data_IF_148523882168
#
_entry.id   IF_148523882168
#
_cell.length_a   1.000
_cell.length_b   1.000
_cell.length_c   1.000
_cell.angle_alpha   90.00
_cell.angle_beta   90.00
_cell.angle_gamma   90.00
#
_symmetry.space_group_name_H-M   'P 1'
#
loop_
_entity.id
_entity.type
_entity.pdbx_description
1 polymer ?
#
# COMPACT_ATOMS: atom_id res chain seq x y z
N UNK A 1 24.56 6.90 -34.17
CA UNK A 1 24.60 5.75 -33.41
C UNK A 1 23.90 4.76 -33.73
N UNK A 2 24.16 3.50 -33.71
CA UNK A 2 23.13 2.32 -33.57
C UNK A 2 22.32 1.21 -33.41
N UNK A 3 21.21 1.21 -33.74
CA UNK A 3 20.28 0.51 -33.33
C UNK A 3 20.71 -1.15 -33.22
N UNK A 4 21.09 -1.11 -31.84
CA UNK A 4 21.45 -2.74 -31.99
C UNK A 4 20.13 -3.26 -31.95
N UNK A 5 19.62 -4.30 -32.71
CA UNK A 5 18.52 -4.70 -32.94
C UNK A 5 18.75 -6.21 -31.66
N UNK A 6 18.03 -5.83 -30.67
CA UNK A 6 17.60 -6.97 -29.85
C UNK A 6 17.51 -7.64 -30.16
N UNK A 7 17.97 -9.02 -30.62
CA UNK A 7 17.69 -10.65 -30.92
C UNK A 7 17.10 -11.04 -29.47
N UNK A 8 15.55 -11.18 -29.66
CA UNK A 8 15.30 -11.42 -28.01
C UNK A 8 15.08 -13.19 -28.81
N UNK A 9 15.29 -13.87 -28.10
CA UNK A 9 15.26 -15.37 -27.93
C UNK A 9 13.54 -16.10 -27.92
N UNK A 10 13.25 -17.25 -28.95
CA UNK A 10 12.16 -17.94 -28.16
C UNK A 10 12.43 -19.13 -27.86
N UNK A 11 11.63 -19.55 -26.26
CA UNK A 11 12.01 -20.42 -25.76
C UNK A 11 10.71 -21.27 -25.10
N UNK A 12 10.74 -22.70 -25.52
CA UNK A 12 9.36 -23.30 -25.49
C UNK A 12 9.53 -24.27 -24.44
N UNK A 13 8.22 -24.54 -23.65
CA UNK A 13 8.17 -25.58 -22.61
C UNK A 13 7.21 -25.28 -21.95
N UNK A 14 7.34 -26.86 -20.84
CA UNK A 14 5.94 -26.82 -20.03
C UNK A 14 6.70 -26.93 -18.35
N UNK A 15 6.07 -25.98 -17.76
CA UNK A 15 6.15 -25.04 -16.32
C UNK A 15 6.16 -26.45 -15.66
N UNK A 16 7.16 -27.46 -14.72
CA UNK A 16 7.49 -28.58 -13.97
C UNK A 16 6.87 -27.54 -12.59
N UNK A 17 7.46 -26.43 -11.88
CA UNK A 17 7.48 -26.01 -10.64
C UNK A 17 7.70 -24.62 -10.47
N UNK A 18 7.01 -23.59 -9.76
CA UNK A 18 7.54 -22.32 -9.86
C UNK A 18 8.63 -22.59 -8.20
N UNK A 19 9.53 -21.74 -8.47
CA UNK A 19 10.87 -21.54 -7.26
C UNK A 19 10.69 -20.67 -6.31
N UNK A 20 9.99 -19.52 -7.19
CA UNK A 20 10.43 -18.07 -6.10
C UNK A 20 8.98 -17.43 -6.60
N UNK A 21 8.03 -17.03 -6.11
CA UNK A 21 7.15 -15.38 -6.34
C UNK A 21 6.81 -14.65 -5.63
N UNK A 22 6.75 -13.24 -6.14
CA UNK A 22 6.75 -12.03 -5.55
C UNK A 22 5.52 -11.51 -5.92
N UNK A 23 4.58 -11.33 -5.17
CA UNK A 23 3.04 -11.08 -5.17
C UNK A 23 2.65 -9.87 -5.52
N UNK A 24 4.12 -8.67 -5.55
CA UNK A 24 3.76 -7.40 -5.66
C UNK A 24 4.38 -6.99 -7.09
N UNK A 25 5.55 -7.80 -7.52
CA UNK A 25 6.02 -7.51 -8.28
C UNK A 25 6.02 -8.45 -9.76
N UNK A 26 5.04 -9.66 -9.06
CA UNK A 26 4.93 -10.64 -10.31
C UNK A 26 5.88 -11.22 -10.85
N UNK A 27 7.08 -10.94 -10.32
CA UNK A 27 8.35 -11.74 -10.63
C UNK A 27 8.73 -13.14 -10.11
N UNK A 28 8.96 -14.12 -11.33
CA UNK A 28 8.75 -15.13 -10.85
C UNK A 28 10.03 -15.94 -10.89
N UNK A 29 10.43 -16.98 -10.03
CA UNK A 29 11.49 -18.29 -10.51
C UNK A 29 10.67 -19.28 -11.17
N UNK A 30 10.65 -20.14 -12.00
CA UNK A 30 10.47 -21.03 -12.26
C UNK A 30 10.83 -22.10 -13.06
N UNK A 31 11.17 -23.36 -13.36
CA UNK A 31 11.84 -24.59 -13.79
C UNK A 31 10.59 -24.96 -14.77
N UNK A 32 11.41 -25.43 -15.89
CA UNK A 32 10.29 -26.11 -17.13
C UNK A 32 10.53 -27.82 -16.95
N UNK A 33 10.02 -28.26 -17.74
CA UNK A 33 9.64 -29.73 -17.67
C UNK A 33 11.66 -30.47 -17.91
N UNK A 34 12.16 -29.85 -18.73
CA UNK A 34 13.31 -30.07 -19.31
C UNK A 34 14.73 -29.06 -18.56
N UNK A 35 14.64 -28.91 -17.39
CA UNK A 35 15.36 -28.39 -16.10
C UNK A 35 15.83 -27.29 -16.51
N UNK A 36 14.98 -26.92 -17.19
CA UNK A 36 15.70 -25.23 -17.56
C UNK A 36 15.28 -24.01 -16.37
N UNK A 37 15.84 -23.21 -16.04
CA UNK A 37 15.89 -21.97 -15.29
C UNK A 37 14.77 -20.82 -16.40
N UNK A 38 14.00 -20.33 -15.64
CA UNK A 38 13.48 -19.29 -16.27
C UNK A 38 12.74 -18.38 -15.23
N UNK A 39 13.34 -17.18 -15.40
CA UNK A 39 12.77 -15.90 -14.52
C UNK A 39 11.92 -14.66 -15.19
N UNK A 40 11.09 -14.11 -14.78
CA UNK A 40 10.77 -12.60 -15.29
C UNK A 40 9.73 -12.21 -14.70
N UNK A 41 8.68 -11.44 -15.35
CA UNK A 41 7.90 -11.04 -14.53
C UNK A 41 6.27 -11.33 -15.55
N UNK A 42 5.49 -12.26 -15.02
CA UNK A 42 4.36 -12.92 -15.37
C UNK A 42 3.14 -12.31 -14.28
N UNK A 43 2.37 -11.61 -15.24
CA UNK A 43 1.03 -10.50 -14.86
C UNK A 43 -0.47 -11.20 -15.64
N UNK A 44 -0.62 -11.93 -16.34
CA UNK A 44 -1.86 -12.07 -17.19
C UNK A 44 -2.41 -13.21 -15.93
N UNK A 45 -1.74 -14.65 -14.95
CA UNK A 45 -2.74 -15.18 -14.33
C UNK A 45 -1.87 -15.14 -12.46
N UNK A 46 -2.08 -15.98 -11.95
CA UNK A 46 -1.41 -16.86 -10.93
C UNK A 46 -0.68 -17.67 -11.37
N UNK A 47 0.93 -17.62 -11.36
CA UNK A 47 2.43 -18.53 -12.48
C UNK A 47 1.74 -20.05 -11.81
N UNK A 48 1.27 -20.22 -10.74
CA UNK A 48 0.65 -21.78 -9.99
C UNK A 48 -0.60 -22.46 -10.43
N UNK A 49 -1.19 -21.24 -11.38
CA UNK A 49 -2.23 -22.08 -12.34
C UNK A 49 -2.08 -22.68 -13.49
N UNK A 50 -0.65 -21.89 -13.84
CA UNK A 50 -0.10 -22.41 -14.93
C UNK A 50 1.29 -23.48 -15.44
N UNK A 51 1.33 -24.30 -13.73
CA UNK A 51 1.97 -25.53 -14.00
C UNK A 51 1.51 -26.42 -14.05
N UNK A 52 2.06 -27.38 -15.58
CA UNK A 52 1.52 -28.25 -16.67
C UNK A 52 1.16 -27.86 -17.77
N UNK A 53 1.18 -26.48 -17.92
CA UNK A 53 0.81 -25.95 -19.07
C UNK A 53 1.99 -25.80 -19.95
N UNK A 54 2.18 -25.59 -21.54
CA UNK A 54 3.26 -26.04 -22.53
C UNK A 54 3.21 -24.60 -22.37
N UNK A 55 4.46 -22.89 -22.42
CA UNK A 55 4.43 -22.10 -22.87
C UNK A 55 5.55 -21.56 -23.70
N UNK A 56 5.25 -20.10 -24.35
CA UNK A 56 6.27 -19.71 -25.37
C UNK A 56 6.80 -18.27 -24.78
N UNK A 57 8.12 -18.55 -24.26
CA UNK A 57 8.88 -17.29 -23.75
C UNK A 57 9.55 -16.95 -24.82
N UNK A 58 10.29 -15.32 -25.18
CA UNK A 58 10.66 -14.46 -25.44
C UNK A 58 10.82 -13.64 -24.81
N UNK A 59 13.18 -13.37 -24.85
CA UNK A 59 13.86 -13.23 -24.18
C UNK A 59 14.65 -13.64 -24.15
N UNK A 60 16.01 -13.32 -23.31
CA UNK A 60 17.22 -13.57 -23.58
C UNK A 60 17.77 -14.29 -22.35
N UNK A 61 19.10 -15.19 -22.57
CA UNK A 61 19.47 -15.86 -21.48
C UNK A 61 20.36 -15.12 -20.87
N UNK A 62 20.05 -15.45 -19.28
CA UNK A 62 21.29 -14.45 -18.42
C UNK A 62 22.01 -15.42 -17.53
N UNK A 63 23.15 -14.94 -17.36
CA UNK A 63 23.76 -15.88 -16.12
C UNK A 63 23.71 -15.38 -14.65
N UNK A 64 23.19 -15.64 -14.36
CA UNK A 64 23.24 -14.97 -12.37
C UNK A 64 24.29 -15.17 -11.39
N UNK A 65 25.40 -15.20 -10.74
CA UNK A 65 25.92 -15.21 -10.09
C UNK A 65 26.11 -16.76 -8.88
N UNK A 66 24.68 -16.15 -8.53
CA UNK A 66 24.71 -17.33 -7.49
C UNK A 66 23.58 -18.45 -8.18
N UNK A 67 22.76 -18.54 -8.99
CA UNK A 67 21.95 -19.29 -9.69
C UNK A 67 22.49 -19.91 -11.14
N UNK A 68 23.25 -19.39 -11.97
CA UNK A 68 23.23 -19.87 -13.13
C UNK A 68 23.08 -19.45 -14.30
N UNK A 69 23.33 -20.28 -15.60
CA UNK A 69 22.47 -20.09 -16.60
C UNK A 69 20.44 -19.68 -16.46
N UNK A 70 20.26 -18.84 -16.51
CA UNK A 70 18.84 -18.53 -16.79
C UNK A 70 18.12 -18.07 -17.78
N UNK A 71 16.72 -18.19 -18.13
CA UNK A 71 16.28 -17.11 -19.59
C UNK A 71 15.29 -16.12 -18.54
N UNK A 72 15.62 -15.13 -19.05
CA UNK A 72 15.15 -13.70 -18.07
C UNK A 72 13.97 -13.64 -19.18
N UNK A 73 12.83 -13.79 -19.29
CA UNK A 73 12.04 -13.75 -20.20
C UNK A 73 11.28 -12.10 -19.91
N UNK A 74 10.64 -11.79 -21.16
CA UNK A 74 10.10 -10.40 -21.36
C UNK A 74 8.84 -10.74 -21.93
N UNK A 75 8.24 -11.39 -22.34
CA UNK A 75 6.66 -12.25 -22.81
C UNK A 75 6.67 -13.87 -21.74
N UNK A 76 5.96 -14.31 -21.55
CA UNK A 76 5.16 -15.46 -21.65
C UNK A 76 3.91 -15.70 -22.08
N UNK A 77 3.71 -16.59 -22.79
CA UNK A 77 2.57 -16.73 -23.39
C UNK A 77 2.56 -18.42 -23.62
N UNK A 78 0.89 -18.77 -23.40
CA UNK A 78 0.30 -20.13 -23.08
C UNK A 78 0.47 -20.27 -24.58
N UNK A 79 1.03 -22.01 -25.22
CA UNK A 79 0.78 -22.41 -26.15
C UNK A 79 -0.54 -23.29 -26.62
N UNK A 80 -1.24 -23.46 -25.65
CA UNK A 80 -3.22 -23.96 -26.17
C UNK A 80 -3.75 -22.67 -26.20
N UNK A 81 -4.52 -22.98 -26.98
CA UNK A 81 -6.06 -21.66 -27.49
C UNK A 81 -6.20 -20.95 -26.49
N UNK A 82 -5.47 -19.58 -26.37
CA UNK A 82 -5.95 -18.50 -25.22
C UNK A 82 -7.17 -18.40 -24.53
N UNK A 83 -8.47 -18.73 -25.78
CA UNK A 83 -9.29 -18.46 -24.89
C UNK A 83 -9.89 -20.33 -24.16
N UNK A 84 -9.52 -21.19 -24.34
CA UNK A 84 -9.00 -22.28 -23.60
C UNK A 84 -8.89 -22.44 -21.96
N UNK A 85 -7.42 -22.00 -22.04
CA UNK A 85 -6.80 -21.23 -20.80
C UNK A 85 -7.74 -20.39 -19.92
N UNK A 86 -8.52 -19.41 -20.10
CA UNK A 86 -9.20 -18.07 -19.82
C UNK A 86 -10.11 -18.99 -19.35
N UNK A 87 -11.13 -19.78 -20.33
CA UNK A 87 -12.14 -21.09 -19.90
C UNK A 87 -12.16 -21.23 -18.83
N UNK A 88 -10.68 -21.75 -18.56
CA UNK A 88 -10.89 -22.95 -16.92
C UNK A 88 -9.89 -22.48 -15.76
N UNK A 89 -9.30 -21.42 -15.98
CA UNK A 89 -8.60 -20.68 -15.17
C UNK A 89 -8.84 -19.54 -14.64
N UNK A 90 -9.76 -18.86 -15.37
CA UNK A 90 -9.71 -17.27 -15.00
C UNK A 90 -11.52 -17.26 -15.21
N UNK A 91 -11.95 -18.02 -15.84
CA UNK A 91 -13.95 -17.99 -15.64
C UNK A 91 -14.47 -18.56 -14.87
N UNK A 92 -14.83 -18.62 -13.68
CA UNK A 92 -15.21 -18.85 -12.73
C UNK A 92 -16.58 -20.38 -12.93
N UNK A 93 -16.42 -21.15 -12.76
CA UNK A 93 -17.76 -22.32 -12.62
C UNK A 93 -17.26 -23.06 -14.60
N UNK A 94 -16.45 -22.78 -14.94
CA UNK A 94 -16.02 -23.51 -16.12
C UNK A 94 -14.83 -24.47 -16.01
N UNK A 95 -14.79 -25.59 -16.19
CA UNK A 95 -13.78 -26.51 -15.66
C UNK A 95 -13.30 -27.08 -16.96
N UNK A 96 -12.24 -27.85 -17.14
CA UNK A 96 -11.65 -28.72 -18.21
C UNK A 96 -12.39 -29.00 -18.98
N UNK A 97 -13.52 -29.98 -18.33
CA UNK A 97 -14.29 -31.07 -19.30
C UNK A 97 -15.61 -29.96 -20.11
N UNK A 98 -15.82 -28.92 -19.19
CA UNK A 98 -16.99 -27.87 -19.97
C UNK A 98 -16.50 -27.30 -21.27
N UNK A 99 -15.04 -27.13 -20.62
CA UNK A 99 -14.50 -26.12 -21.88
C UNK A 99 -14.26 -26.76 -23.13
N UNK A 100 -13.87 -27.88 -22.87
CA UNK A 100 -14.12 -28.90 -23.86
C UNK A 100 -15.23 -29.07 -24.84
N UNK A 101 -16.18 -29.39 -24.06
CA UNK A 101 -18.05 -29.39 -24.58
C UNK A 101 -18.19 -27.82 -25.21
N UNK A 102 -17.35 -26.85 -24.81
CA UNK A 102 -17.98 -25.13 -25.44
C UNK A 102 -17.54 -25.27 -26.72
N UNK A 103 -15.44 -25.77 -26.93
CA UNK A 103 -14.79 -25.75 -27.94
C UNK A 103 -14.88 -26.49 -28.96
N UNK A 104 -16.37 -27.60 -28.87
CA UNK A 104 -16.57 -28.24 -29.59
C UNK A 104 -17.65 -27.75 -30.61
N UNK A 105 -18.37 -27.36 -29.56
CA UNK A 105 -19.85 -27.17 -29.90
C UNK A 105 -19.91 -25.61 -31.03
N UNK A 106 -18.31 -24.84 -30.22
CA UNK A 106 -18.45 -23.22 -31.20
C UNK A 106 -17.19 -23.30 -31.51
N UNK A 107 -16.92 -22.28 -32.30
CA UNK A 107 -15.92 -21.59 -32.58
C UNK A 107 -15.17 -20.39 -31.31
N UNK A 108 -14.53 -19.92 -31.63
CA UNK A 108 -13.69 -18.57 -30.51
C UNK A 108 -14.74 -17.78 -30.50
N UNK A 109 -14.96 -16.88 -31.59
CA UNK A 109 -15.81 -16.06 -32.28
C UNK A 109 -17.40 -16.12 -31.80
N UNK A 110 -18.12 -17.29 -32.21
CA UNK A 110 -19.42 -17.76 -31.50
C UNK A 110 -19.71 -17.83 -30.30
N UNK A 111 -18.27 -18.25 -30.02
CA UNK A 111 -17.56 -18.59 -28.13
C UNK A 111 -18.27 -17.28 -27.38
N UNK A 112 -17.09 -16.09 -27.83
CA UNK A 112 -16.67 -15.02 -27.17
C UNK A 112 -18.26 -14.24 -27.54
N UNK A 113 -18.95 -14.21 -28.66
CA UNK A 113 -20.67 -13.65 -28.31
C UNK A 113 -20.95 -13.90 -27.50
N UNK A 114 -21.24 -15.66 -27.39
CA UNK A 114 -22.29 -15.92 -26.56
C UNK A 114 -21.97 -15.39 -25.15
N UNK A 115 -20.68 -15.75 -24.68
CA UNK A 115 -20.30 -15.20 -23.31
C UNK A 115 -20.50 -14.21 -23.05
N UNK A 116 -20.79 -13.36 -24.34
CA UNK A 116 -20.76 -11.52 -24.22
C UNK A 116 -22.37 -11.11 -23.98
N UNK A 117 -22.95 -11.83 -24.89
CA UNK A 117 -24.29 -11.29 -25.80
C UNK A 117 -25.20 -12.00 -25.17
N UNK A 118 -25.28 -13.39 -25.34
CA UNK A 118 -25.93 -14.73 -25.56
C UNK A 118 -26.27 -15.27 -24.18
N UNK A 119 -25.52 -15.53 -22.96
CA UNK A 119 -24.96 -15.88 -22.18
C UNK A 119 -26.35 -16.98 -22.15
N UNK A 120 -27.43 -16.97 -22.34
CA UNK A 120 -28.86 -17.80 -21.96
C UNK A 120 -28.28 -18.96 -22.74
N UNK A 121 -27.86 -19.07 -24.12
CA UNK A 121 -27.35 -20.54 -24.59
C UNK A 121 -26.43 -21.10 -23.85
N UNK A 122 -25.72 -20.72 -22.79
CA UNK A 122 -25.13 -22.12 -22.16
C UNK A 122 -26.09 -22.74 -21.13
N UNK A 123 -27.23 -22.27 -21.23
CA UNK A 123 -28.20 -23.22 -19.87
C UNK A 123 -28.66 -24.60 -20.60
N UNK A 124 -28.46 -24.70 -21.79
CA UNK A 124 -29.03 -25.34 -22.69
C UNK A 124 -28.20 -26.90 -22.10
N UNK A 125 -26.82 -26.89 -21.43
CA UNK A 125 -25.53 -27.52 -21.23
C UNK A 125 -26.01 -28.20 -20.09
N UNK A 126 -25.76 -29.70 -19.58
CA UNK A 126 -26.21 -30.03 -18.94
C UNK A 126 -25.59 -29.71 -17.32
N UNK A 127 -26.10 -29.08 -15.93
CA UNK A 127 -25.22 -28.99 -14.97
C UNK A 127 -24.97 -27.07 -15.11
N UNK A 128 -25.22 -26.69 -16.20
CA UNK A 128 -25.49 -24.92 -15.90
C UNK A 128 -27.14 -24.78 -15.20
N UNK A 129 -26.83 -24.19 -14.54
CA UNK A 129 -28.53 -23.61 -13.83
C UNK A 129 -27.78 -21.77 -13.50
N UNK A 130 -28.85 -21.14 -13.53
CA UNK A 130 -29.10 -19.83 -13.27
C UNK A 130 -27.46 -19.65 -12.77
N UNK A 131 -27.73 -19.79 -10.93
CA UNK A 131 -26.58 -19.22 -10.44
C UNK A 131 -25.16 -19.63 -10.95
N UNK A 132 -25.30 -20.72 -11.73
CA UNK A 132 -23.84 -20.66 -12.26
C UNK A 132 -23.51 -20.33 -13.53
N UNK A 133 -24.50 -19.98 -14.32
CA UNK A 133 -24.32 -18.67 -15.41
C UNK A 133 -24.23 -17.35 -15.03
N UNK A 134 -24.79 -16.64 -14.41
CA UNK A 134 -24.44 -15.62 -13.46
C UNK A 134 -22.94 -15.32 -12.93
N UNK A 135 -22.44 -16.62 -12.46
CA UNK A 135 -21.34 -16.38 -11.69
C UNK A 135 -20.27 -16.63 -12.87
N UNK A 136 -20.43 -17.27 -14.31
CA UNK A 136 -19.74 -17.43 -15.22
C UNK A 136 -19.43 -16.03 -16.47
N UNK A 137 -20.84 -15.31 -15.99
CA UNK A 137 -21.33 -14.06 -16.81
C UNK A 137 -20.50 -13.14 -15.93
N UNK A 138 -20.48 -13.16 -14.51
CA UNK A 138 -19.43 -12.04 -13.92
C UNK A 138 -18.47 -11.77 -14.41
N UNK A 139 -17.74 -13.37 -14.20
CA UNK A 139 -16.54 -13.59 -14.26
C UNK A 139 -15.66 -13.29 -15.51
N UNK A 140 -16.60 -13.73 -16.54
CA UNK A 140 -16.36 -13.41 -18.28
C UNK A 140 -16.11 -11.83 -18.55
N UNK A 141 -17.32 -11.39 -18.02
CA UNK A 141 -17.27 -9.62 -18.09
C UNK A 141 -16.29 -9.12 -17.23
N UNK A 142 -15.88 -9.16 -16.74
CA UNK A 142 -14.26 -8.54 -15.80
C UNK A 142 -13.08 -9.17 -16.17
N UNK A 143 -12.85 -10.48 -16.86
CA UNK A 143 -11.85 -10.75 -17.64
C UNK A 143 -12.05 -10.15 -19.34
N UNK A 144 -12.58 -9.18 -19.60
CA UNK A 144 -13.23 -8.71 -21.05
C UNK A 144 -12.74 -7.30 -20.95
N UNK A 145 -12.98 -6.57 -19.53
CA UNK A 145 -12.70 -5.20 -19.17
C UNK A 145 -11.16 -5.31 -18.59
N UNK A 146 -10.69 -6.23 -18.20
CA UNK A 146 -8.76 -6.29 -18.06
C UNK A 146 -8.23 -6.28 -19.17
N UNK A 147 -8.87 -7.34 -20.17
CA UNK A 147 -8.45 -7.11 -21.02
C UNK A 147 -8.19 -5.76 -22.41
N UNK A 148 -9.51 -5.27 -22.49
CA UNK A 148 -9.49 -4.34 -23.12
C UNK A 148 -8.85 -3.11 -22.52
N UNK A 149 -8.71 -2.77 -20.89
CA UNK A 149 -7.93 -1.79 -20.45
C UNK A 149 -6.21 -2.63 -20.71
N UNK A 150 -5.84 -3.32 -20.44
CA UNK A 150 -4.35 -3.99 -21.00
C UNK A 150 -4.39 -3.74 -22.05
N UNK A 151 -4.88 -4.09 -23.04
CA UNK A 151 -4.66 -3.90 -24.70
C UNK A 151 -4.39 -2.17 -24.68
N UNK A 152 -5.35 -1.31 -24.08
CA UNK A 152 -5.22 0.22 -23.92
C UNK A 152 -4.13 0.53 -23.37
N UNK A 153 -3.70 0.14 -22.23
CA UNK A 153 -2.71 0.96 -21.40
C UNK A 153 -1.13 0.11 -21.58
N UNK A 154 -0.98 -1.11 -22.40
CA UNK A 154 0.25 -1.73 -22.31
C UNK A 154 1.19 -0.95 -23.69
N UNK A 155 0.49 -0.27 -24.43
CA UNK A 155 1.30 0.66 -25.41
C UNK A 155 2.27 1.79 -24.81
N UNK A 156 1.59 2.11 -23.58
CA UNK A 156 2.31 3.12 -22.74
C UNK A 156 2.74 2.71 -21.38
N UNK A 157 3.35 1.62 -21.85
CA UNK A 157 4.26 0.83 -20.87
C UNK A 157 3.69 -0.03 -19.52
N UNK A 158 2.51 0.16 -18.94
CA UNK A 158 1.80 -0.28 -18.29
C UNK A 158 2.20 -1.61 -17.92
N UNK A 159 2.31 -1.87 -16.93
CA UNK A 159 2.56 -3.67 -16.65
C UNK A 159 1.08 -4.41 -16.18
N UNK A 160 1.14 -5.32 -16.45
CA UNK A 160 -0.46 -5.84 -16.35
C UNK A 160 -0.58 -6.26 -14.77
N UNK A 161 0.59 -6.07 -13.80
CA UNK A 161 0.24 -5.83 -12.49
C UNK A 161 -0.11 -4.78 -12.16
N UNK A 162 0.13 -3.48 -12.37
CA UNK A 162 -0.66 -1.83 -12.52
C UNK A 162 -1.86 -1.99 -13.19
N UNK A 163 -1.99 -2.71 -14.70
CA UNK A 163 -3.29 -3.35 -14.84
C UNK A 163 -4.35 -3.58 -13.66
N UNK A 164 -4.23 -4.32 -13.11
CA UNK A 164 -4.72 -5.15 -12.17
C UNK A 164 -4.99 -4.33 -11.13
N UNK A 165 -3.99 -3.71 -10.57
CA UNK A 165 -4.41 -2.76 -9.50
C UNK A 165 -5.01 -1.91 -9.39
N UNK A 166 -5.15 -1.01 -11.19
CA UNK A 166 -5.94 -0.12 -11.33
C UNK A 166 -7.67 -0.79 -12.03
N UNK A 167 -7.97 -1.88 -12.21
CA UNK A 167 -9.06 -2.12 -12.50
C UNK A 167 -9.65 -2.71 -11.02
N UNK A 168 -8.54 -2.96 -9.65
CA UNK A 168 -9.04 -3.21 -8.50
C UNK A 168 -9.46 -2.02 -7.77
N UNK A 169 -8.71 -0.97 -8.32
CA UNK A 169 -9.07 0.28 -8.06
C UNK A 169 -10.36 1.21 -8.41
N UNK A 170 -10.37 1.02 -9.46
CA UNK A 170 -11.58 1.66 -10.16
C UNK A 170 -11.95 1.10 -11.65
N UNK A 171 -11.85 -0.26 -11.31
CA UNK A 171 -12.75 -1.17 -12.45
C UNK A 171 -14.02 -0.96 -12.31
N UNK A 172 -15.15 -0.71 -11.33
CA UNK A 172 -16.54 -0.33 -11.08
C UNK A 172 -17.01 0.98 -12.05
N UNK A 173 -16.07 1.63 -12.45
CA UNK A 173 -16.36 2.94 -12.77
C UNK A 173 -16.48 2.54 -14.12
N UNK A 174 -17.64 3.20 -14.69
CA UNK A 174 -17.87 2.94 -15.90
C UNK A 174 -17.40 3.50 -17.12
N UNK A 175 -17.02 3.13 -18.05
CA UNK A 175 -16.06 3.79 -19.14
C UNK A 175 -14.74 4.01 -18.75
N UNK A 176 -14.21 3.39 -17.91
CA UNK A 176 -13.06 3.49 -17.34
C UNK A 176 -11.63 3.95 -18.24
N UNK A 177 -11.75 3.44 -19.54
CA UNK A 177 -10.75 3.76 -20.45
C UNK A 177 -10.63 5.37 -21.09
N UNK A 178 -12.74 5.42 -21.32
CA UNK A 178 -13.00 6.80 -21.51
C UNK A 178 -12.26 8.15 -20.73
N UNK A 179 -12.73 7.29 -19.60
CA UNK A 179 -11.84 8.73 -18.15
C UNK A 179 -10.47 8.84 -17.84
N UNK A 180 -9.70 7.41 -18.33
CA UNK A 180 -8.48 7.80 -18.39
C UNK A 180 -8.03 8.26 -19.88
N UNK A 181 -8.40 8.64 -21.26
CA UNK A 181 -8.08 9.20 -22.20
C UNK A 181 -8.62 10.84 -22.24
N UNK A 182 -9.70 11.31 -21.49
CA UNK A 182 -9.85 12.27 -20.82
C UNK A 182 -9.11 12.85 -19.98
N UNK A 183 -8.81 12.27 -18.52
CA UNK A 183 -8.48 12.39 -17.62
C UNK A 183 -7.25 11.21 -17.27
N UNK A 184 -6.23 11.55 -17.52
CA UNK A 184 -4.87 10.01 -17.67
C UNK A 184 -4.51 10.75 -16.14
N UNK A 185 -4.65 11.44 -15.18
CA UNK A 185 -3.97 11.73 -14.01
C UNK A 185 -4.98 11.64 -12.74
N UNK A 186 -6.16 10.78 -13.02
CA UNK A 186 -6.84 9.74 -12.18
C UNK A 186 -5.79 8.70 -11.74
N UNK A 187 -4.86 7.89 -12.61
CA UNK A 187 -4.06 6.87 -12.58
C UNK A 187 -3.04 7.41 -11.14
N UNK A 188 -2.77 8.61 -10.85
CA UNK A 188 -1.92 8.65 -9.73
C UNK A 188 -2.24 8.35 -8.79
N UNK A 189 -3.47 8.19 -8.22
CA UNK A 189 -4.08 7.46 -6.97
C UNK A 189 -3.74 6.01 -6.87
N UNK A 190 -3.18 5.40 -7.84
CA UNK A 190 -2.63 3.80 -8.18
C UNK A 190 -1.17 3.52 -7.63
N UNK A 191 -1.27 3.34 -6.72
CA UNK A 191 0.33 2.28 -5.71
C UNK A 191 1.14 1.96 -6.87
N UNK A 192 2.00 2.61 -7.59
CA UNK A 192 2.61 2.17 -8.21
C UNK A 192 2.86 3.05 -9.67
N UNK A 193 1.59 4.16 -9.90
CA UNK A 193 1.83 5.43 -10.66
C UNK A 193 2.14 6.47 -10.44
N UNK A 194 2.90 7.13 -10.39
CA UNK A 194 3.34 8.88 -10.17
C UNK A 194 3.17 9.55 -11.19
N UNK A 195 3.03 10.92 -10.72
CA UNK A 195 2.89 11.72 -11.86
C UNK A 195 3.94 11.78 -13.44
N UNK A 196 5.24 11.55 -13.17
CA UNK A 196 5.37 11.39 -14.38
C UNK A 196 5.31 10.62 -15.20
N UNK A 197 4.45 9.24 -14.59
CA UNK A 197 4.09 7.92 -15.76
C UNK A 197 2.62 8.83 -16.03
N UNK A 198 1.57 9.44 -15.15
CA UNK A 198 0.72 10.08 -15.69
C UNK A 198 0.51 10.74 -16.60
N UNK A 199 1.93 11.45 -16.73
CA UNK A 199 2.02 12.68 -17.79
C UNK A 199 3.10 12.27 -18.73
N UNK A 200 3.14 11.06 -18.91
CA UNK A 200 4.03 10.45 -19.98
C UNK A 200 2.77 10.00 -20.95
N UNK A 201 2.02 9.06 -20.27
CA UNK A 201 0.53 8.55 -20.41
C UNK A 201 -0.16 10.05 -21.35
N UNK A 202 -0.26 11.10 -20.52
CA UNK A 202 -1.38 12.00 -21.21
C UNK A 202 -0.70 12.77 -22.16
N UNK A 203 0.43 13.02 -22.21
CA UNK A 203 1.39 13.87 -23.61
C UNK A 203 1.19 12.18 -24.73
N UNK A 204 1.30 11.28 -24.81
CA UNK A 204 1.17 9.99 -25.68
C UNK A 204 -0.56 10.33 -25.89
N UNK A 205 -1.57 10.72 -25.29
CA UNK A 205 -2.81 10.83 -25.70
C UNK A 205 -2.93 12.21 -26.26
N UNK A 206 -2.24 13.23 -26.27
CA UNK A 206 -2.19 14.92 -26.54
C UNK A 206 -3.08 15.29 -25.56
N UNK A 207 -3.21 15.27 -24.70
CA UNK A 207 -3.44 16.37 -23.39
C UNK A 207 -2.90 17.32 -23.78
N UNK A 208 -3.17 18.64 -23.52
CA UNK A 208 -2.91 19.93 -23.61
C UNK A 208 -1.92 20.09 -22.53
N UNK A 209 -0.25 20.13 -22.30
CA UNK A 209 0.58 20.25 -21.67
C UNK A 209 -0.18 22.08 -20.33
N UNK A 210 -0.92 22.47 -20.91
CA UNK A 210 -1.49 23.80 -20.33
C UNK A 210 -2.72 23.45 -19.22
N UNK A 211 -3.00 22.23 -19.31
CA UNK A 211 -4.44 21.80 -18.68
C UNK A 211 -4.75 21.81 -17.65
N UNK A 212 -5.35 21.80 -16.54
CA UNK A 212 -6.34 21.99 -15.59
C UNK A 212 -5.44 20.62 -14.59
N UNK A 213 -6.46 19.61 -15.07
CA UNK A 213 -5.73 18.22 -15.05
C UNK A 213 -4.27 17.87 -14.74
N UNK A 214 -3.38 18.29 -15.01
CA UNK A 214 -2.26 18.05 -15.25
C UNK A 214 -1.53 19.02 -14.56
N UNK A 215 -1.95 20.41 -13.97
CA UNK A 215 -1.61 21.58 -12.98
C UNK A 215 -1.44 20.89 -11.43
N UNK A 216 -2.78 20.65 -11.50
CA UNK A 216 -3.29 19.88 -10.43
C UNK A 216 -3.08 18.39 -9.55
N UNK A 217 -2.56 17.58 -10.62
CA UNK A 217 -1.94 16.27 -10.31
C UNK A 217 -0.46 16.97 -10.42
N UNK A 218 0.14 17.70 -10.76
CA UNK A 218 1.56 18.55 -10.48
C UNK A 218 1.66 18.65 -9.12
N UNK A 219 1.08 19.80 -8.73
CA UNK A 219 0.70 20.53 -7.72
C UNK A 219 0.63 19.59 -6.39
N UNK A 220 -0.12 18.60 -6.31
CA UNK A 220 -0.31 17.47 -5.33
C UNK A 220 1.09 16.47 -5.60
N UNK A 221 1.49 16.08 -6.45
CA UNK A 221 2.85 15.35 -6.11
C UNK A 221 3.82 16.39 -5.88
N UNK A 222 3.91 17.42 -6.37
CA UNK A 222 5.48 18.35 -6.11
C UNK A 222 4.95 18.21 -4.31
N UNK A 223 3.96 19.20 -3.93
CA UNK A 223 3.20 19.22 -2.49
C UNK A 223 3.64 18.03 -1.75
N UNK A 224 3.37 16.82 -2.11
CA UNK A 224 4.09 15.15 -1.39
C UNK A 224 4.85 14.97 -1.60
N UNK A 225 5.75 15.24 -2.90
CA UNK A 225 6.94 14.78 -2.47
C UNK A 225 7.84 15.91 -1.81
N UNK A 226 7.58 17.31 -1.74
CA UNK A 226 8.08 18.17 -0.98
C UNK A 226 8.19 18.03 1.00
N UNK A 227 6.72 17.61 1.17
CA UNK A 227 6.56 16.95 2.64
C UNK A 227 7.20 15.74 2.94
N UNK A 228 7.12 15.16 2.09
CA UNK A 228 8.01 13.49 2.16
C UNK A 228 9.67 13.34 2.53
N UNK A 229 10.02 14.71 1.56
CA UNK A 229 11.70 14.53 1.70
C UNK A 229 12.32 15.69 2.83
N UNK A 230 11.38 16.86 3.05
CA UNK A 230 11.62 17.21 4.01
C UNK A 230 11.58 17.00 5.19
N UNK A 231 10.81 16.02 5.55
CA UNK A 231 9.72 16.10 6.80
C UNK A 231 8.97 17.16 7.61
N UNK A 232 8.27 17.66 6.36
CA UNK A 232 7.22 19.25 6.25
C UNK A 232 6.17 18.67 6.11
N UNK A 233 4.74 19.27 6.80
CA UNK A 233 3.76 19.15 6.60
C UNK A 233 2.62 20.11 5.28
N UNK A 234 3.40 21.35 5.45
CA UNK A 234 2.96 22.69 4.65
C UNK A 234 4.08 23.01 3.34
N UNK A 235 4.20 23.72 2.80
CA UNK A 235 4.83 24.60 1.87
C UNK A 235 4.50 25.88 1.50
N UNK A 236 5.24 27.03 1.67
CA UNK A 236 5.29 28.28 1.24
C UNK A 236 4.80 28.35 -0.52
N UNK A 237 4.18 29.21 -0.35
CA UNK A 237 3.25 29.56 -1.75
C UNK A 237 4.27 30.10 -2.89
N UNK A 238 5.54 30.74 -2.55
CA UNK A 238 6.10 30.95 -3.83
C UNK A 238 7.44 29.89 -4.10
N UNK A 239 7.92 29.02 -2.70
CA UNK A 239 8.65 27.91 -2.93
C UNK A 239 7.72 26.69 -4.02
N UNK A 240 6.45 26.89 -3.73
CA UNK A 240 5.50 25.46 -4.51
C UNK A 240 5.66 25.99 -5.94
N UNK A 241 5.88 27.47 -6.47
CA UNK A 241 5.29 28.15 -8.04
C UNK A 241 6.71 27.70 -8.52
N UNK A 242 8.23 27.96 -7.50
CA UNK A 242 8.98 27.34 -8.22
C UNK A 242 9.55 26.00 -8.33
N UNK A 243 9.21 25.58 -7.82
CA UNK A 243 9.09 23.69 -7.96
C UNK A 243 8.04 23.26 -8.76
N UNK A 244 6.98 23.60 -8.92
CA UNK A 244 6.19 23.56 -10.32
C UNK A 244 6.49 24.45 -11.97
N UNK A 245 7.30 25.34 -11.83
CA UNK A 245 7.95 26.15 -12.80
C UNK A 245 8.93 25.09 -13.28
N UNK A 246 9.91 24.17 -12.49
CA UNK A 246 10.93 23.51 -12.99
C UNK A 246 10.36 22.09 -13.20
N UNK A 247 9.22 21.49 -12.42
CA UNK A 247 8.29 20.15 -13.14
C UNK A 247 7.39 20.15 -13.97
N UNK A 248 7.02 21.06 -14.70
CA UNK A 248 5.98 21.96 -15.64
C UNK A 248 6.78 21.90 -16.72
N UNK A 249 7.95 22.58 -16.57
CA UNK A 249 8.70 23.30 -17.50
C UNK A 249 7.77 24.65 -18.34
N UNK A 250 7.21 25.66 -16.88
CA UNK A 250 6.91 27.11 -17.19
C UNK A 250 8.01 27.70 -17.10
N UNK A 251 7.64 29.03 -17.38
CA UNK A 251 8.04 30.22 -16.91
C UNK A 251 7.09 31.28 -16.74
N UNK A 252 7.11 31.97 -15.16
CA UNK A 252 5.76 32.75 -14.76
C UNK A 252 4.13 32.22 -15.06
N UNK A 253 3.81 31.15 -14.98
CA UNK A 253 2.21 30.72 -15.06
C UNK A 253 1.52 30.45 -13.80
N UNK A 254 1.87 31.73 -12.99
CA UNK A 254 1.43 31.60 -11.99
C UNK A 254 -0.01 32.31 -11.53
N UNK A 255 -1.04 32.56 -12.62
CA UNK A 255 -2.27 32.48 -13.04
C UNK A 255 -2.78 31.24 -13.44
N UNK A 256 -2.29 29.77 -13.36
CA UNK A 256 -2.74 28.70 -13.23
C UNK A 256 -2.60 27.88 -12.41
N UNK A 257 -1.31 28.64 -11.88
CA UNK A 257 -1.15 27.91 -10.44
C UNK A 257 -2.27 28.35 -9.71
N UNK A 258 -2.72 29.53 -9.43
CA UNK A 258 -3.79 30.15 -8.39
C UNK A 258 -5.29 29.48 -8.93
N UNK A 259 -5.30 29.91 -10.05
CA UNK A 259 -6.92 28.99 -10.34
C UNK A 259 -6.66 27.24 -10.33
N UNK A 260 -5.15 26.51 -10.09
CA UNK A 260 -5.54 25.09 -9.73
C UNK A 260 -5.37 24.94 -8.14
N UNK A 261 -4.77 26.30 -7.27
CA UNK A 261 -4.85 25.94 -6.31
C UNK A 261 -6.23 26.10 -5.43
N UNK A 262 -6.68 27.51 -6.41
CA UNK A 262 -8.49 27.52 -6.01
C UNK A 262 -9.19 26.24 -6.06
N UNK A 263 -9.46 26.00 -6.82
CA UNK A 263 -10.11 24.57 -7.33
C UNK A 263 -9.92 23.83 -6.38
N UNK A 264 -8.66 23.63 -5.79
CA UNK A 264 -8.12 22.22 -5.20
C UNK A 264 -8.45 23.06 -3.63
N UNK A 265 -8.56 23.85 -3.08
CA UNK A 265 -9.54 23.83 -1.97
C UNK A 265 -10.56 23.81 -2.06
N UNK A 266 -11.55 24.24 -2.77
CA UNK A 266 -12.72 23.84 -3.15
C UNK A 266 -12.86 22.55 -3.34
N UNK A 267 -12.18 21.95 -3.84
CA UNK A 267 -12.51 20.23 -3.78
C UNK A 267 -11.80 19.69 -2.06
N UNK A 268 -11.69 20.65 -1.37
CA UNK A 268 -10.91 20.19 -0.18
C UNK A 268 -9.79 19.07 -0.56
N UNK A 269 -8.84 18.93 -1.40
CA UNK A 269 -7.58 18.12 -1.36
C UNK A 269 -6.63 19.20 -0.87
N UNK A 270 -6.23 20.24 -0.77
CA UNK A 270 -5.30 21.02 -0.39
C UNK A 270 -6.10 22.03 0.82
N UNK A 271 -5.34 22.47 1.92
CA UNK A 271 -5.49 23.40 3.10
C UNK A 271 -4.73 24.76 3.18
N UNK A 272 -5.06 26.30 3.76
CA UNK A 272 -4.20 27.08 4.28
C UNK A 272 -3.87 26.94 5.53
N UNK A 273 -3.07 26.69 6.11
CA UNK A 273 -2.80 26.58 7.32
C UNK A 273 -2.79 28.44 7.73
N UNK A 274 -2.87 28.44 9.19
CA UNK A 274 -2.78 29.46 9.78
C UNK A 274 -1.63 30.29 9.71
N UNK A 275 -0.27 30.05 8.97
CA UNK A 275 0.96 30.36 8.75
C UNK A 275 0.95 30.83 7.08
N UNK A 276 -0.12 30.78 6.58
CA UNK A 276 -0.46 31.10 5.01
C UNK A 276 0.01 30.38 4.12
N UNK A 277 0.28 29.03 4.72
CA UNK A 277 0.94 28.14 4.16
C UNK A 277 -0.02 26.80 3.11
N UNK A 278 0.10 26.14 1.77
CA UNK A 278 -0.26 24.89 1.68
C UNK A 278 0.23 23.58 1.79
N UNK A 279 -0.68 22.92 2.46
CA UNK A 279 -0.54 21.60 2.92
C UNK A 279 -1.65 20.67 2.48
N UNK A 280 -1.24 19.55 2.04
CA UNK A 280 -2.48 18.36 1.26
C UNK A 280 -3.27 18.17 2.83
N UNK A 281 -4.40 17.78 2.68
CA UNK A 281 -5.68 17.93 3.31
C UNK A 281 -5.30 16.78 4.47
N UNK A 282 -4.93 15.14 4.13
CA UNK A 282 -4.67 14.11 4.57
C UNK A 282 -3.87 14.54 5.98
N UNK A 283 -2.54 15.33 5.50
CA UNK A 283 -1.88 15.90 6.25
C UNK A 283 -2.29 16.53 7.87
N UNK A 284 -2.90 17.94 6.94
CA UNK A 284 -3.35 19.34 7.79
C UNK A 284 -4.26 18.61 9.35
N UNK A 285 -5.30 17.27 8.67
CA UNK A 285 -6.35 16.75 9.73
C UNK A 285 -5.96 16.02 10.13
N UNK A 286 -4.81 14.95 9.76
CA UNK A 286 -3.76 14.16 10.55
C UNK A 286 -3.54 15.06 12.15
N UNK A 287 -2.93 15.93 11.81
CA UNK A 287 -1.85 16.88 12.54
C UNK A 287 -3.53 17.70 13.62
N UNK A 288 -4.02 18.25 12.89
CA UNK A 288 -5.54 18.87 13.74
C UNK A 288 -5.97 17.79 14.87
N UNK A 289 -6.04 17.11 14.06
CA UNK A 289 -6.87 15.74 14.94
C UNK A 289 -5.77 14.98 15.88
N UNK A 290 -4.54 15.15 15.49
CA UNK A 290 -3.76 14.49 16.76
C UNK A 290 -3.22 15.90 17.70
N UNK A 291 -3.48 16.74 17.24
CA UNK A 291 -3.48 18.38 18.33
C UNK A 291 -4.92 17.90 19.63
N UNK A 292 -5.83 17.97 19.11
CA UNK A 292 -7.01 18.09 19.54
C UNK A 292 -7.30 16.61 20.59
N UNK A 293 -6.94 15.72 20.11
CA UNK A 293 -6.62 14.51 20.79
C UNK A 293 -5.86 14.73 22.40
N UNK A 294 -4.90 15.46 21.98
CA UNK A 294 -3.58 15.65 23.26
C UNK A 294 -4.28 16.55 24.06
N UNK A 295 -4.68 17.53 23.34
CA UNK A 295 -5.22 18.78 24.20
C UNK A 295 -6.27 18.49 24.94
N UNK A 296 -7.10 17.90 24.46
CA UNK A 296 -8.68 17.03 25.60
C UNK A 296 -7.71 16.18 26.34
N UNK A 297 -6.45 15.40 26.18
CA UNK A 297 -6.19 14.19 27.08
C UNK A 297 -5.56 15.32 28.42
N UNK A 298 -5.15 16.26 28.16
CA UNK A 298 -4.10 16.68 28.93
C UNK A 298 -4.55 17.75 30.57
N UNK A 299 -5.88 17.47 30.53
CA UNK A 299 -6.10 17.80 31.68
C UNK A 299 -7.12 16.52 32.62
N UNK A 300 -7.29 14.87 31.50
CA UNK A 300 -7.78 14.37 32.26
C UNK A 300 -6.94 13.42 32.66
N UNK A 301 -7.35 12.79 34.07
CA UNK A 301 -6.78 12.21 35.21
C UNK A 301 -7.42 10.70 35.41
N UNK A 302 -6.74 9.45 35.43
CA UNK A 302 -7.35 8.64 36.16
C UNK A 302 -6.62 8.36 37.77
N UNK A 303 -7.40 7.45 38.44
CA UNK A 303 -6.95 7.90 40.09
C UNK A 303 -5.46 7.17 39.89
N UNK A 304 -4.75 7.82 41.53
CA UNK A 304 -3.79 7.71 41.76
C UNK A 304 -3.36 6.07 41.82
N UNK A 305 -2.02 5.72 41.24
CA UNK A 305 -2.07 4.59 41.22
C UNK A 305 -1.64 3.84 42.39
N UNK A 306 -0.03 4.20 43.21
CA UNK A 306 0.03 4.05 44.28
C UNK A 306 0.00 4.91 45.64
N UNK A 307 -0.58 4.90 46.29
CA UNK A 307 -0.46 5.85 47.69
C UNK A 307 0.98 6.17 48.42
N UNK A 308 1.61 5.11 48.14
CA UNK A 308 2.83 5.51 49.15
C UNK A 308 3.61 5.53 48.26
N UNK A 309 4.01 6.42 47.14
CA UNK A 309 4.67 6.47 45.85
C UNK A 309 6.15 6.28 46.06
N UNK A 310 6.74 6.91 47.38
CA UNK A 310 8.10 7.40 48.19
C UNK A 310 8.60 5.96 48.45
N UNK A 311 8.22 5.35 49.23
CA UNK A 311 8.38 3.82 49.49
C UNK A 311 8.42 3.05 48.40
N UNK A 312 7.75 2.87 47.42
CA UNK A 312 7.22 1.73 45.81
C UNK A 312 9.11 2.24 45.51
N UNK A 313 9.15 3.85 45.18
CA UNK A 313 10.41 4.06 44.13
C UNK A 313 12.01 3.70 44.69
N UNK A 314 11.76 3.43 46.55
CA UNK A 314 13.56 3.29 47.05
C UNK A 314 13.11 1.78 46.67
N UNK A 315 12.07 0.87 47.28
CA UNK A 315 12.22 -0.37 47.01
C UNK A 315 12.64 -0.49 45.26
N UNK A 316 12.28 0.13 44.27
CA UNK A 316 12.42 -0.25 43.06
C UNK A 316 13.79 0.14 42.55
N UNK A 317 14.21 0.98 42.96
CA UNK A 317 15.75 1.55 42.96
C UNK A 317 16.90 0.75 43.93
N UNK A 318 16.51 0.19 44.95
CA UNK A 318 17.07 -1.24 45.35
C UNK A 318 17.31 -2.12 44.40
N UNK A 319 16.00 -2.73 43.87
CA UNK A 319 15.86 -3.89 42.55
C UNK A 319 16.65 -3.54 41.55
N UNK A 320 16.90 -2.12 41.09
CA UNK A 320 17.31 -1.79 40.08
C UNK A 320 18.96 -1.42 39.86
N UNK A 321 19.41 -1.59 41.58
CA UNK A 321 20.63 -1.36 42.02
C UNK A 321 21.40 0.19 41.65
N UNK A 322 20.39 0.95 41.28
CA UNK A 322 20.88 2.45 41.07
C UNK A 322 19.71 3.19 40.97
N UNK A 323 20.22 4.70 41.81
CA UNK A 323 18.80 5.68 41.80
C UNK A 323 18.55 6.24 40.24
N UNK A 324 17.46 6.27 40.13
CA UNK A 324 16.52 6.96 38.92
C UNK A 324 16.97 8.75 38.94
N UNK A 325 17.31 9.38 38.29
CA UNK A 325 17.43 10.74 38.22
C UNK A 325 16.22 11.62 38.59
N UNK A 326 16.18 13.10 38.83
CA UNK A 326 15.13 13.82 39.31
C UNK A 326 14.14 13.85 38.25
N UNK A 327 14.45 14.05 36.72
CA UNK A 327 13.61 13.51 35.43
C UNK A 327 12.72 12.62 35.77
N UNK A 328 13.37 11.55 36.00
CA UNK A 328 13.11 9.80 35.72
C UNK A 328 12.09 9.59 36.38
N UNK A 329 12.67 9.85 37.82
CA UNK A 329 11.44 10.19 38.90
C UNK A 329 10.19 10.82 38.71
N UNK A 330 10.22 11.82 38.50
CA UNK A 330 8.96 12.77 37.86
C UNK A 330 8.15 12.13 36.66
N UNK A 331 8.70 11.74 35.42
CA UNK A 331 7.76 10.71 34.56
C UNK A 331 7.23 10.06 35.22
N UNK A 332 7.59 9.42 36.27
CA UNK A 332 7.29 7.72 36.83
C UNK A 332 5.75 8.17 38.10
N UNK A 333 6.30 9.40 38.61
CA UNK A 333 5.11 10.11 39.47
C UNK A 333 4.13 10.37 38.65
N UNK A 334 4.26 11.16 37.36
CA UNK A 334 3.16 11.81 36.76
C UNK A 334 1.97 10.58 36.66
N UNK A 335 2.77 9.79 35.94
CA UNK A 335 1.66 8.25 35.91
C UNK A 335 1.20 7.74 36.76
N UNK A 336 2.22 7.77 38.23
CA UNK A 336 1.54 7.25 39.35
C UNK A 336 0.18 8.37 39.26
N UNK A 337 0.02 9.92 39.35
CA UNK A 337 -0.63 10.81 39.54
C UNK A 337 -1.97 10.64 38.87
N UNK A 338 -2.41 9.32 37.72
CA UNK A 338 -2.88 9.74 36.96
C UNK A 338 -2.73 10.16 35.29
N UNK A 339 -1.68 10.58 34.96
CA UNK A 339 -1.89 11.50 34.19
C UNK A 339 -2.07 10.39 33.09
N UNK A 340 -2.56 10.53 32.18
CA UNK A 340 -3.02 9.82 30.44
C UNK A 340 -2.08 9.65 29.77
N UNK A 341 -1.58 10.70 29.59
CA UNK A 341 -0.42 10.91 28.67
C UNK A 341 1.04 11.54 28.86
N UNK A 342 1.77 10.89 28.31
CA UNK A 342 3.47 11.13 28.76
C UNK A 342 4.11 11.20 27.52
N UNK A 343 4.81 12.22 27.52
CA UNK A 343 5.99 12.77 26.39
C UNK A 343 7.58 12.83 27.13
N UNK A 344 8.08 11.39 26.97
CA UNK A 344 9.27 11.27 27.54
C UNK A 344 10.63 11.77 26.21
N UNK A 345 10.96 12.47 26.46
CA UNK A 345 11.81 13.54 25.40
C UNK A 345 13.32 13.46 26.33
N UNK A 346 14.63 13.13 25.45
CA UNK A 346 16.01 12.93 25.95
C UNK A 346 16.85 12.75 24.93
N UNK A 347 17.67 12.82 25.03
CA UNK A 347 19.28 12.56 24.22
C UNK A 347 19.26 11.18 24.38
N UNK A 348 19.76 10.12 23.21
CA UNK A 348 20.35 9.12 23.18
C UNK A 348 21.33 8.54 24.62
N UNK A 349 21.30 7.76 25.30
CA UNK A 349 21.86 7.05 26.55
C UNK A 349 21.25 8.19 27.75
N UNK A 350 20.08 9.14 27.59
CA UNK A 350 19.28 9.36 29.05
C UNK A 350 18.86 8.37 29.97
N UNK A 351 18.61 7.37 29.12
CA UNK A 351 17.79 6.71 29.92
C UNK A 351 16.45 6.48 30.20
N UNK A 352 15.97 7.24 28.92
CA UNK A 352 14.43 6.73 28.33
C UNK A 352 14.05 5.39 28.74
N UNK A 353 14.68 4.50 27.92
CA UNK A 353 14.16 3.09 28.77
C UNK A 353 14.25 2.25 29.34
N UNK A 354 15.04 2.78 30.40
CA UNK A 354 15.17 2.71 31.85
C UNK A 354 13.56 3.16 32.83
N UNK A 355 12.94 4.85 32.32
CA UNK A 355 12.45 5.09 32.70
C UNK A 355 11.12 4.56 32.13
N UNK A 356 10.87 4.14 30.78
CA UNK A 356 10.05 3.23 29.91
C UNK A 356 9.57 2.21 30.79
N UNK A 357 10.03 1.30 31.43
CA UNK A 357 10.46 0.41 32.53
C UNK A 357 9.85 0.46 33.18
N UNK A 358 10.30 1.38 34.11
CA UNK A 358 9.75 2.06 35.66
C UNK A 358 8.27 2.34 35.24
N UNK A 359 8.26 2.76 34.51
CA UNK A 359 6.54 3.51 34.24
C UNK A 359 5.86 2.23 33.73
N UNK A 360 6.23 0.84 32.82
CA UNK A 360 4.92 -0.14 32.70
C UNK A 360 4.99 -0.91 34.09
N UNK A 361 6.35 -1.17 34.56
CA UNK A 361 6.53 -1.94 35.50
C UNK A 361 5.18 -1.39 37.03
N UNK A 362 5.23 0.43 36.93
CA UNK A 362 4.29 0.94 37.93
C UNK A 362 2.87 0.77 37.43
N UNK A 363 2.55 0.28 36.29
CA UNK A 363 1.42 0.20 35.92
C UNK A 363 0.75 -0.90 35.48
N UNK A 364 1.60 -1.77 35.60
CA UNK A 364 1.36 -3.45 36.20
C UNK A 364 0.81 -3.97 37.57
N UNK A 365 0.95 -2.80 38.80
CA UNK A 365 0.58 -2.82 40.12
C UNK A 365 -1.17 -2.62 40.09
N UNK A 366 -1.79 -2.37 38.84
CA UNK A 366 -3.57 -1.68 38.39
C UNK A 366 -3.98 -2.58 37.66
N UNK A 367 -3.01 -3.57 35.97
CA UNK A 367 -3.44 -3.76 35.05
C UNK A 367 -2.64 -5.04 34.84
N UNK A 368 -2.93 -6.06 34.17
CA UNK A 368 -2.23 -7.18 33.84
C UNK A 368 -1.37 -6.86 32.69
N UNK A 369 -0.07 -8.00 32.71
CA UNK A 369 0.80 -7.63 31.76
C UNK A 369 0.17 -7.54 30.30
N UNK A 370 -0.69 -8.06 30.23
CA UNK A 370 -1.24 -8.67 28.41
C UNK A 370 -2.36 -7.40 28.74
N UNK A 371 -2.91 -6.54 29.54
CA UNK A 371 -3.24 -5.52 29.09
C UNK A 371 -2.08 -4.21 28.50
N UNK A 372 -0.83 -3.91 28.38
CA UNK A 372 -0.02 -3.25 28.38
C UNK A 372 0.65 -4.04 26.82
N UNK A 373 1.21 -3.18 26.06
CA UNK A 373 1.65 -3.13 24.72
C UNK A 373 2.59 -2.29 24.83
N UNK A 374 3.59 -2.38 24.20
CA UNK A 374 4.67 -1.87 23.46
C UNK A 374 4.76 -1.98 22.20
N UNK A 375 4.92 -0.80 21.33
CA UNK A 375 4.95 -0.43 19.86
C UNK A 375 6.36 0.74 19.55
N UNK A 376 6.60 0.09 18.14
CA UNK A 376 7.12 0.74 17.39
C UNK A 376 7.31 0.83 16.01
N UNK A 377 7.93 2.07 15.15
CA UNK A 377 7.67 1.83 13.75
C UNK A 377 8.46 0.78 13.29
N UNK A 378 9.36 0.19 13.62
CA UNK A 378 10.52 -0.91 12.74
C UNK A 378 10.60 -1.83 13.80
N UNK A 379 10.50 -3.32 12.90
CA UNK A 379 10.67 -4.80 13.52
C UNK A 379 11.65 -4.32 14.31
N UNK A 380 13.49 -4.11 14.35
CA UNK A 380 13.91 -3.99 15.06
C UNK A 380 14.14 -3.20 15.91
N UNK A 381 13.39 -1.57 16.81
CA UNK A 381 12.99 -1.34 17.22
C UNK A 381 12.15 -1.84 17.99
N UNK A 382 10.98 -2.70 17.67
CA UNK A 382 10.03 -3.29 18.56
C UNK A 382 10.52 -4.68 19.20
N UNK A 383 11.58 -5.16 18.84
CA UNK A 383 12.66 -5.87 19.64
C UNK A 383 13.00 -5.17 20.71
N UNK A 384 14.08 -4.12 20.00
CA UNK A 384 14.60 -3.66 21.01
C UNK A 384 14.02 -3.12 22.61
N UNK A 385 12.90 -2.44 22.07
CA UNK A 385 11.84 -2.02 23.39
C UNK A 385 11.36 -3.38 24.54
N UNK A 386 11.11 -4.72 23.66
CA UNK A 386 10.76 -5.77 24.10
C UNK A 386 11.47 -6.75 25.13
N UNK A 387 13.23 -6.27 24.57
CA UNK A 387 14.06 -6.87 25.39
C UNK A 387 14.47 -5.96 26.55
N UNK A 388 14.53 -4.75 26.65
CA UNK A 388 14.80 -3.66 27.22
C UNK A 388 13.61 -3.91 28.49
N UNK A 389 12.24 -3.69 28.15
CA UNK A 389 11.67 -3.35 28.73
C UNK A 389 10.80 -4.87 29.41
N UNK A 390 10.85 -6.12 28.69
CA UNK A 390 10.18 -7.30 29.14
C UNK A 390 8.72 -7.13 28.61
N UNK A 391 8.49 -6.30 28.35
CA UNK A 391 6.71 -6.01 27.67
C UNK A 391 6.43 -6.43 26.35
N UNK A 392 5.25 -6.92 25.85
CA UNK A 392 4.81 -7.50 24.24
C UNK A 392 4.89 -6.43 23.74
N UNK A 393 5.37 -7.24 22.78
CA UNK A 393 6.19 -5.27 21.69
C UNK A 393 5.22 -6.04 20.31
N UNK A 394 5.57 -4.76 19.50
CA UNK A 394 4.61 -4.75 17.99
C UNK A 394 5.30 -3.54 17.16
N UNK A 395 5.20 -4.09 16.15
CA UNK A 395 5.16 -2.66 15.24
C UNK A 395 3.69 -2.04 14.89
N UNK A 396 3.94 -0.67 14.64
CA UNK A 396 2.26 -0.35 14.17
C UNK A 396 2.03 -1.23 13.18
N UNK A 397 2.44 -1.32 12.05
CA UNK A 397 1.71 -1.66 10.49
C UNK A 397 1.15 -3.39 11.47
N UNK A 398 2.17 -4.10 12.16
CA UNK A 398 1.89 -5.53 12.50
C UNK A 398 0.26 -5.25 13.84
N UNK A 399 0.08 -4.26 14.24
CA UNK A 399 -0.97 -3.83 15.33
C UNK A 399 -1.86 -3.46 14.12
N UNK A 400 -2.08 -2.70 14.02
CA UNK A 400 -2.64 -1.83 12.82
C UNK A 400 -3.84 -3.04 11.74
N UNK A 401 -2.82 -4.12 11.51
CA UNK A 401 -3.79 -5.50 10.51
C UNK A 401 -4.03 -6.19 11.62
N UNK A 402 -3.30 -6.63 12.83
CA UNK A 402 -4.08 -7.56 13.69
C UNK A 402 -5.13 -7.16 14.22
N UNK A 403 -5.30 -6.19 14.33
CA UNK A 403 -6.82 -5.73 15.07
C UNK A 403 -7.30 -4.62 13.94
N UNK A 404 -7.80 -4.89 12.46
CA UNK A 404 -8.21 -3.89 11.36
C UNK A 404 -9.59 -4.29 12.10
N UNK A 405 -10.53 -5.58 11.95
CA UNK A 405 -12.08 -5.50 12.66
C UNK A 405 -11.82 -4.80 13.46
N UNK A 406 -11.52 -4.45 14.29
CA UNK A 406 -12.07 -3.77 16.57
C UNK A 406 -11.90 -2.26 15.80
N UNK A 407 -12.79 -1.84 16.74
CA UNK A 407 -12.48 -0.32 16.29
C UNK A 407 -11.95 0.56 17.47
N UNK A 408 -11.53 -0.44 18.87
CA UNK A 408 -10.64 0.12 19.91
C UNK A 408 -8.99 -1.13 19.49
N UNK A 409 -8.13 -0.85 20.31
CA UNK A 409 -7.06 -1.86 20.58
C UNK A 409 -7.59 -2.31 21.88
N UNK A 410 -7.52 -3.33 22.17
CA UNK A 410 -7.71 -4.10 23.19
C UNK A 410 -6.63 -3.96 24.33
N UNK A 411 -5.91 -2.84 24.20
CA UNK A 411 -5.12 -2.40 25.59
C UNK A 411 -5.45 -1.46 26.52
N UNK A 412 -4.91 -1.23 27.39
CA UNK A 412 -5.28 -0.37 28.46
C UNK A 412 -3.89 0.78 28.73
N UNK A 413 -2.81 0.17 28.54
CA UNK A 413 -1.72 1.25 28.21
C UNK A 413 -0.80 0.83 26.94
N UNK A 414 -0.47 1.92 26.04
CA UNK A 414 0.67 1.43 24.88
C UNK A 414 1.32 2.56 24.72
N UNK A 415 2.86 2.07 25.24
CA UNK A 415 3.71 2.99 24.67
C UNK A 415 4.43 3.07 23.42
N UNK A 416 4.49 3.94 22.69
CA UNK A 416 5.49 4.41 21.84
C UNK A 416 6.45 4.56 22.00
N UNK A 417 7.85 3.74 21.48
CA UNK A 417 9.14 4.13 21.16
C UNK A 417 9.82 4.77 19.79
N UNK A 418 9.98 5.35 19.90
CA UNK A 418 11.22 6.05 18.87
C UNK A 418 9.83 7.01 17.76
N UNK A 419 8.83 7.57 18.63
CA UNK A 419 7.61 8.52 18.24
C UNK A 419 7.78 9.44 16.63
N UNK A 420 9.07 10.17 16.84
CA UNK A 420 9.86 10.81 16.00
C UNK A 420 9.90 10.74 14.94
N UNK A 421 9.95 9.75 14.62
CA UNK A 421 9.82 8.50 12.95
C UNK A 421 8.59 8.09 12.75
N UNK A 422 7.94 8.23 13.99
CA UNK A 422 6.38 8.66 12.86
C UNK A 422 5.69 9.39 12.69
N UNK A 423 5.43 9.12 11.28
CA UNK A 423 4.61 10.63 10.50
C UNK A 423 3.06 10.73 10.88
N UNK A 424 2.76 12.05 10.66
CA UNK A 424 1.15 12.15 11.48
C UNK A 424 -0.06 11.38 11.01
N UNK A 425 0.02 10.87 9.76
CA UNK A 425 -1.43 9.94 8.98
C UNK A 425 -0.94 8.77 9.74
N UNK A 426 0.30 8.12 9.75
CA UNK A 426 0.55 6.62 10.99
C UNK A 426 -0.16 7.24 12.05
N UNK A 427 0.47 7.74 12.87
CA UNK A 427 -0.10 8.05 13.70
C UNK A 427 -1.43 8.57 14.36
N UNK A 428 -2.35 9.35 13.39
CA UNK A 428 -3.34 9.26 13.23
C UNK A 428 -3.96 8.33 12.94
N UNK A 429 -3.48 7.45 12.16
CA UNK A 429 -4.35 5.98 11.77
C UNK A 429 -4.24 5.32 13.19
N UNK A 430 -3.49 4.72 14.11
CA UNK A 430 -3.10 4.46 15.22
C UNK A 430 -4.13 4.86 16.05
N UNK A 431 -3.96 6.02 16.48
CA UNK A 431 -4.48 6.64 17.15
C UNK A 431 -6.52 6.87 17.14
N UNK A 432 -6.89 6.83 16.23
CA UNK A 432 -8.37 6.18 16.12
C UNK A 432 -8.72 4.85 16.84
N UNK A 433 -7.71 4.11 17.15
CA UNK A 433 -7.95 2.87 17.63
C UNK A 433 -7.61 2.93 19.48
N UNK A 434 -7.02 4.09 19.59
CA UNK A 434 -6.31 4.31 21.20
C UNK A 434 -8.24 4.44 21.60
N UNK A 435 -8.69 3.84 22.88
CA UNK A 435 -9.91 3.90 23.68
C UNK A 435 -9.34 5.72 24.57
N UNK A 436 -10.47 6.03 24.90
CA UNK A 436 -10.13 7.40 26.07
C UNK A 436 -9.92 6.68 27.49
N UNK A 437 -9.98 5.11 27.62
CA UNK A 437 -9.45 4.25 28.96
C UNK A 437 -8.04 4.22 28.79
N UNK A 438 -7.26 4.09 27.25
CA UNK A 438 -6.26 3.75 27.30
C UNK A 438 -5.24 5.00 27.86
N UNK A 439 -4.04 4.36 28.73
CA UNK A 439 -3.27 5.26 29.04
C UNK A 439 -1.80 4.87 28.26
#
# INVERSE_FOLDING_TARGET
MNQEEYKSFKLTGVIKKVLYKNDETKYIIAVLENNQKICGAYFDTDIEKIIGEEVILKGNWITHKKYGVQFEFDTLQLKEAEIFFFLTKIVKGVGKKFAHELLEKYDEEELVDILSNRPQELLDFKGIKEKKLQMIVSSWQKFQHLRELGSFLAKFGVTSNLITKIYSSLGEVENLIEKIKENPYILINIKGIGFKRADEIAKSLGIDPKSEFRIMACLNYTLREYCDNNGNSSIDKFHLYKLLDESLRFSDEEVLYEQAISKMLIEEDIFVTSENRLALSMLYFSEKRILDFFSRRKDEKNRKIIATFDEYLLKKQETLGFELSIEQKKAVELINNGDKTLFLIGYAGTGKSTSSRAILELLEETMSYDDIMTIALSGIASQRIADTTGYNSSTIQSLLMKHKEKDFFPYKAILLDEASMVNSVTFYQKKKKISDDTI
#
